data_IF_393253297135
#
_entry.id   IF_393253297135
#
_cell.length_a   1.000
_cell.length_b   1.000
_cell.length_c   1.000
_cell.angle_alpha   90.00
_cell.angle_beta   90.00
_cell.angle_gamma   90.00
#
_symmetry.space_group_name_H-M   'P 1'
#
loop_
_entity.id
_entity.type
_entity.pdbx_description
1 polymer ?
#
# COMPACT_ATOMS: atom_id res chain seq x y z
N UNK A 1 4.14 -18.84 5.67
CA UNK A 1 2.49 -18.21 5.97
C UNK A 1 2.30 -17.56 4.58
N UNK A 2 1.43 -17.75 3.72
CA UNK A 2 1.20 -16.32 2.98
C UNK A 2 -0.16 -16.10 2.76
N UNK A 3 -0.90 -15.92 3.62
CA UNK A 3 -2.09 -15.41 3.96
C UNK A 3 -1.41 -13.77 4.11
N UNK A 4 -2.52 -13.25 3.18
CA UNK A 4 -2.21 -11.23 3.12
C UNK A 4 -2.34 -10.50 4.76
N UNK A 5 -3.70 -10.99 4.85
CA UNK A 5 -4.36 -10.33 6.02
C UNK A 5 -3.43 -10.96 7.86
N UNK A 6 -2.66 -11.89 7.58
CA UNK A 6 -1.78 -11.69 8.95
C UNK A 6 -0.86 -11.03 8.80
N UNK A 7 -0.12 -11.22 7.55
CA UNK A 7 0.89 -9.98 7.21
C UNK A 7 0.99 -8.84 7.56
N UNK A 8 -0.11 -8.35 7.19
CA UNK A 8 -0.53 -6.85 7.27
C UNK A 8 -1.00 -6.70 9.10
N UNK A 9 -1.22 -7.51 10.07
CA UNK A 9 -1.57 -7.58 11.08
C UNK A 9 -0.50 -7.32 11.95
N UNK A 10 0.95 -8.11 11.42
CA UNK A 10 1.98 -8.54 11.58
C UNK A 10 2.34 -6.87 11.52
N UNK A 11 2.74 -6.52 10.24
CA UNK A 11 3.10 -4.84 9.95
C UNK A 11 2.28 -4.12 11.07
N UNK A 12 1.10 -3.91 11.16
CA UNK A 12 0.94 -3.09 11.77
C UNK A 12 0.80 -2.74 12.98
N UNK A 13 1.06 -4.52 13.81
CA UNK A 13 1.61 -4.44 14.99
C UNK A 13 2.82 -4.34 15.48
N UNK A 14 4.02 -5.03 14.73
CA UNK A 14 5.18 -5.24 15.36
C UNK A 14 5.85 -3.94 14.30
N UNK A 15 5.94 -3.39 12.87
CA UNK A 15 6.86 -2.32 12.81
C UNK A 15 6.29 -1.51 12.64
N UNK A 16 5.41 -1.14 12.41
CA UNK A 16 4.52 0.66 12.71
C UNK A 16 4.66 0.80 13.87
N UNK A 17 3.63 0.02 14.99
CA UNK A 17 3.76 0.22 16.42
C UNK A 17 5.03 0.14 17.44
N UNK A 18 5.27 -1.46 17.32
CA UNK A 18 6.02 -1.58 18.38
C UNK A 18 7.80 -1.15 18.16
N UNK A 19 7.95 -1.58 16.60
CA UNK A 19 9.41 -1.55 16.01
C UNK A 19 9.98 0.39 15.44
N UNK A 20 9.01 1.03 14.96
CA UNK A 20 8.95 2.46 14.21
C UNK A 20 8.27 3.55 15.44
N UNK A 21 7.33 2.97 16.04
CA UNK A 21 6.85 3.63 17.28
C UNK A 21 6.37 5.00 16.17
N UNK A 22 5.56 4.78 14.76
CA UNK A 22 5.39 6.12 13.87
C UNK A 22 4.45 6.90 15.13
N UNK A 23 4.03 8.39 14.45
CA UNK A 23 2.75 8.92 15.20
C UNK A 23 1.87 8.21 15.47
N UNK A 24 0.48 8.37 15.94
CA UNK A 24 -0.98 8.19 15.38
C UNK A 24 -1.19 8.40 14.29
N UNK A 25 -0.94 9.81 13.77
CA UNK A 25 -1.50 10.33 12.61
C UNK A 25 -1.24 8.96 11.59
N UNK A 26 -0.19 8.92 11.43
CA UNK A 26 0.79 7.68 10.42
C UNK A 26 0.06 6.62 10.81
N UNK A 27 -0.07 6.12 11.96
CA UNK A 27 -0.72 4.95 12.21
C UNK A 27 -1.81 4.54 11.47
N UNK A 28 -2.87 5.83 11.83
CA UNK A 28 -4.18 5.40 11.25
C UNK A 28 -4.39 5.66 9.55
N UNK A 29 -3.21 6.36 9.06
CA UNK A 29 -3.13 6.17 7.56
C UNK A 29 -2.73 5.01 6.98
N UNK A 30 -2.01 4.53 7.89
CA UNK A 30 -1.64 3.16 7.75
C UNK A 30 -2.81 2.16 7.40
N UNK A 31 -3.34 1.60 8.91
CA UNK A 31 -4.50 1.31 8.93
C UNK A 31 -5.76 1.62 8.19
N UNK A 32 -6.14 2.60 8.03
CA UNK A 32 -6.80 3.40 6.57
C UNK A 32 -6.74 2.54 5.29
N UNK A 33 -5.13 2.51 4.95
CA UNK A 33 -5.11 2.10 3.75
C UNK A 33 -5.38 0.60 3.77
N UNK A 34 -5.08 -0.30 4.47
CA UNK A 34 -5.47 -1.66 4.50
C UNK A 34 -7.12 -1.78 4.74
N UNK A 35 -7.56 -0.96 5.42
CA UNK A 35 -9.02 -1.38 5.60
C UNK A 35 -10.13 -1.25 4.44
N UNK A 36 -9.29 -0.22 3.32
CA UNK A 36 -9.52 -0.47 2.28
C UNK A 36 -9.60 -1.10 1.03
N UNK A 37 -8.24 -1.61 1.42
CA UNK A 37 -7.26 -2.53 0.15
C UNK A 37 -8.04 -3.98 0.65
N UNK A 38 -7.87 -4.06 1.57
CA UNK A 38 -7.95 -5.68 1.65
C UNK A 38 -10.07 -6.14 1.53
N UNK A 39 -10.69 -5.42 2.06
CA UNK A 39 -12.33 -5.53 1.24
C UNK A 39 -11.81 -5.94 -0.51
N UNK A 40 -11.68 -4.45 -0.77
CA UNK A 40 -11.56 -4.50 -2.14
C UNK A 40 -10.85 -5.65 -2.97
N UNK A 41 -9.68 -6.02 -2.62
CA UNK A 41 -9.07 -7.35 -3.19
C UNK A 41 -9.97 -8.60 -2.94
N UNK A 42 -10.69 -8.72 -1.74
CA UNK A 42 -11.71 -9.61 -1.72
C UNK A 42 -12.83 -10.06 -2.48
N UNK A 43 -13.05 -8.77 -2.69
CA UNK A 43 -14.58 -8.40 -3.70
C UNK A 43 -14.33 -9.22 -5.08
N UNK A 44 -12.88 -8.31 -5.67
CA UNK A 44 -12.45 -8.63 -7.04
C UNK A 44 -11.99 -9.77 -7.08
N UNK A 45 -11.36 -11.22 -6.41
CA UNK A 45 -10.72 -11.91 -5.54
C UNK A 45 -11.84 -13.05 -5.77
N UNK A 46 -12.94 -12.64 -5.20
CA UNK A 46 -13.81 -13.94 -5.08
C UNK A 46 -13.17 -14.36 -3.83
N UNK A 47 -12.58 -14.22 -2.75
CA UNK A 47 -11.99 -14.89 -1.81
C UNK A 47 -12.43 -14.53 -0.70
N UNK A 48 -12.38 -14.90 0.78
CA UNK A 48 -13.12 -14.26 2.01
C UNK A 48 -11.52 -13.63 2.09
N UNK A 49 -11.93 -12.70 2.84
CA UNK A 49 -10.50 -11.57 3.65
C UNK A 49 -9.60 -12.29 4.41
N UNK A 50 -10.20 -13.63 5.13
CA UNK A 50 -9.36 -14.51 6.03
C UNK A 50 -8.45 -15.34 5.20
N UNK A 51 -8.73 -15.50 4.21
CA UNK A 51 -8.45 -16.30 2.67
C UNK A 51 -7.52 -15.89 1.76
N UNK A 52 -7.30 -14.04 1.57
CA UNK A 52 -6.66 -13.73 0.51
C UNK A 52 -4.85 -14.28 0.69
N UNK A 53 -4.24 -14.58 0.16
CA UNK A 53 -2.89 -14.78 -0.41
C UNK A 53 -2.26 -13.62 -0.75
N UNK A 54 -0.85 -13.57 -0.28
CA UNK A 54 -0.09 -12.94 -0.94
C UNK A 54 -0.34 -12.48 -2.77
N UNK A 55 0.10 -13.21 -3.21
CA UNK A 55 -0.35 -14.01 -4.31
C UNK A 55 -1.79 -12.88 -5.01
N UNK A 56 -2.19 -12.81 -4.27
CA UNK A 56 -3.18 -11.98 -4.71
C UNK A 56 -3.71 -10.59 -4.52
N UNK A 57 -2.69 -9.88 -4.27
CA UNK A 57 -1.95 -8.63 -4.54
C UNK A 57 -0.65 -8.73 -5.55
N UNK A 58 -1.20 -8.57 -6.66
CA UNK A 58 -0.19 -8.34 -7.83
C UNK A 58 0.18 -6.99 -8.05
N UNK A 59 1.01 -6.74 -8.76
CA UNK A 59 1.37 -5.95 -9.42
C UNK A 59 0.17 -5.08 -10.00
N UNK A 60 -0.70 -5.91 -10.98
CA UNK A 60 -1.59 -6.05 -11.95
C UNK A 60 -2.71 -5.23 -10.39
N UNK A 61 -2.92 -6.24 -9.75
CA UNK A 61 -3.95 -5.61 -8.85
C UNK A 61 -3.68 -4.30 -8.15
N UNK A 62 -2.69 -4.27 -7.79
CA UNK A 62 -2.17 -2.85 -7.15
C UNK A 62 -2.66 -1.88 -8.06
N UNK A 63 -1.93 -1.76 -8.93
CA UNK A 63 -2.52 -1.07 -10.49
C UNK A 63 -3.69 -0.75 -10.04
N UNK A 64 -4.52 -1.37 -10.64
CA UNK A 64 -6.17 -0.85 -10.51
C UNK A 64 -6.78 -0.66 -9.06
N UNK A 65 -5.81 -0.95 -7.84
CA UNK A 65 -6.15 -0.54 -6.60
C UNK A 65 -5.76 1.14 -6.36
N UNK A 66 -5.38 1.33 -7.36
CA UNK A 66 -4.93 3.07 -7.38
C UNK A 66 -5.45 3.45 -7.97
N UNK A 67 -5.84 3.12 -8.94
CA UNK A 67 -6.76 3.83 -10.42
C UNK A 67 -8.40 3.87 -9.23
N UNK A 68 -8.25 2.52 -8.29
CA UNK A 68 -9.95 2.64 -8.03
C UNK A 68 -9.50 3.89 -6.85
N UNK A 69 -8.93 4.02 -6.14
CA UNK A 69 -8.50 5.31 -5.42
C UNK A 69 -8.90 6.41 -5.92
N UNK A 70 -7.83 6.56 -7.11
CA UNK A 70 -8.51 8.02 -7.78
C UNK A 70 -9.83 8.37 -8.53
N UNK A 71 -10.50 7.09 -9.34
CA UNK A 71 -11.79 7.37 -9.53
C UNK A 71 -13.03 6.85 -9.22
N UNK A 72 -12.80 6.62 -8.26
CA UNK A 72 -13.86 5.76 -7.28
C UNK A 72 -13.80 6.63 -6.45
N UNK A 73 -13.27 6.67 -5.53
CA UNK A 73 -12.84 7.57 -3.97
C UNK A 73 -12.55 8.78 -4.14
N UNK A 74 -11.84 9.10 -5.47
CA UNK A 74 -12.03 10.79 -6.10
C UNK A 74 -10.66 11.07 -5.12
N UNK A 75 -9.66 10.14 -4.53
CA UNK A 75 -8.15 10.39 -3.93
C UNK A 75 -7.77 11.04 -4.63
N UNK A 76 -7.59 12.61 -4.06
CA UNK A 76 -5.74 13.53 -4.61
C UNK A 76 -4.60 12.21 -4.71
N UNK A 77 -3.94 13.06 -5.64
CA UNK A 77 -2.55 12.31 -5.96
C UNK A 77 -2.12 12.05 -4.74
N UNK A 78 -1.36 12.94 -3.56
CA UNK A 78 -0.91 12.68 -2.29
C UNK A 78 -1.16 11.48 -1.30
N UNK A 79 -2.73 11.22 -1.87
CA UNK A 79 -3.34 10.52 -1.13
C UNK A 79 -3.22 9.06 -1.65
N UNK A 80 -3.24 9.22 -2.77
CA UNK A 80 -2.98 7.91 -3.38
C UNK A 80 -1.73 7.44 -3.29
N UNK A 81 -1.23 8.42 -3.29
CA UNK A 81 0.55 8.14 -2.91
C UNK A 81 0.82 7.63 -1.38
N UNK A 82 0.29 8.11 -0.59
CA UNK A 82 0.19 7.76 0.98
C UNK A 82 0.24 6.42 1.32
N UNK A 83 -0.94 6.09 0.22
CA UNK A 83 -1.70 4.26 0.40
C UNK A 83 -0.65 3.70 -0.48
N UNK A 84 0.23 4.35 -0.93
CA UNK A 84 0.93 3.05 -2.06
C UNK A 84 2.39 2.93 -1.39
N UNK A 85 2.65 4.39 -0.22
CA UNK A 85 3.91 4.01 0.49
C UNK A 85 3.12 3.24 1.65
N UNK A 86 2.43 3.33 2.13
CA UNK A 86 2.06 2.23 2.96
C UNK A 86 1.99 1.12 2.53
N UNK A 87 1.71 0.34 1.22
CA UNK A 87 1.92 -0.88 0.49
C UNK A 87 3.07 -1.29 0.51
N UNK A 88 4.02 -0.38 -0.20
CA UNK A 88 5.80 -0.68 -0.18
C UNK A 88 6.02 -0.89 1.31
N UNK A 89 5.79 -0.37 2.44
CA UNK A 89 6.15 -0.40 3.48
C UNK A 89 6.04 -2.11 4.28
N UNK A 90 4.51 -2.08 3.85
CA UNK A 90 4.33 -3.56 4.23
C UNK A 90 4.95 -4.95 3.27
N UNK A 91 5.32 -4.47 2.09
CA UNK A 91 5.88 -5.56 1.30
C UNK A 91 7.17 -5.78 1.77
N UNK A 92 8.08 -4.66 2.04
CA UNK A 92 9.03 -4.66 2.42
C UNK A 92 9.47 -5.76 3.59
N UNK A 93 8.51 -5.15 4.48
CA UNK A 93 8.55 -5.74 6.16
C UNK A 93 8.45 -7.44 5.85
N UNK A 94 7.51 -8.16 4.35
CA UNK A 94 6.90 -9.26 4.40
C UNK A 94 8.39 -9.89 4.28
N UNK A 95 9.31 -9.42 3.09
CA UNK A 95 10.07 -9.57 2.36
C UNK A 95 11.48 -9.79 3.47
N UNK A 96 11.29 -9.39 4.44
CA UNK A 96 12.29 -9.18 5.65
C UNK A 96 12.06 -10.19 6.50
N UNK A 97 10.87 -10.29 6.36
CA UNK A 97 10.57 -11.67 7.23
C UNK A 97 10.40 -12.73 6.60
N UNK A 98 10.59 -12.76 5.28
CA UNK A 98 10.05 -14.23 4.52
C UNK A 98 10.73 -13.87 3.29
N UNK A 99 12.09 -14.34 3.59
CA UNK A 99 12.66 -14.34 2.27
C UNK A 99 12.26 -14.78 0.73
N UNK A 100 11.01 -16.24 0.76
CA UNK A 100 10.72 -16.84 -0.39
C UNK A 100 9.77 -15.31 -1.11
N UNK A 101 9.35 -14.32 -0.26
CA UNK A 101 8.40 -13.32 -0.91
C UNK A 101 9.13 -12.11 -1.37
N UNK A 102 10.53 -11.80 -2.16
CA UNK A 102 11.36 -11.29 -1.98
C UNK A 102 11.14 -10.49 -3.24
N UNK A 103 10.84 -11.62 -4.09
CA UNK A 103 10.65 -11.33 -5.87
C UNK A 103 9.06 -10.74 -5.56
N UNK A 104 8.17 -10.97 -5.10
CA UNK A 104 6.91 -10.33 -4.85
C UNK A 104 6.78 -8.86 -4.53
N UNK A 105 7.68 -9.09 -3.65
CA UNK A 105 8.11 -7.55 -2.63
C UNK A 105 8.58 -6.82 -3.90
N UNK A 106 9.27 -7.11 -4.66
CA UNK A 106 10.29 -6.33 -5.87
C UNK A 106 9.30 -5.80 -6.64
N UNK A 107 8.25 -6.66 -7.08
CA UNK A 107 7.31 -6.24 -8.22
C UNK A 107 5.96 -5.43 -8.05
N UNK A 108 5.70 -5.26 -6.73
CA UNK A 108 5.02 -4.45 -5.56
C UNK A 108 5.88 -3.08 -5.67
N UNK A 109 6.81 -3.19 -5.33
CA UNK A 109 7.55 -1.90 -5.16
C UNK A 109 8.28 -1.83 -6.34
N UNK A 110 8.13 -1.79 -7.31
CA UNK A 110 8.42 -0.95 -9.00
C UNK A 110 7.27 -0.01 -8.96
N UNK A 111 6.15 -0.75 -8.36
CA UNK A 111 4.64 0.38 -9.27
C UNK A 111 5.06 2.12 -8.43
N UNK A 112 5.49 2.67 -9.63
CA UNK A 112 6.00 4.15 -9.00
C UNK A 112 4.75 4.96 -8.16
N UNK A 113 5.34 5.74 -7.45
CA UNK A 113 4.25 6.97 -6.91
C UNK A 113 4.22 7.98 -8.35
N UNK A 114 3.33 8.40 -8.28
CA UNK A 114 2.89 9.26 -9.00
C UNK A 114 3.20 10.83 -8.74
N UNK A 115 3.72 11.55 -10.03
CA UNK A 115 4.05 12.82 -9.96
C UNK A 115 2.67 13.92 -9.93
N UNK A 116 2.75 14.79 -9.42
CA UNK A 116 2.17 16.02 -9.81
C UNK A 116 2.53 17.01 -9.80
N UNK A 117 1.99 18.42 -10.44
CA UNK A 117 2.82 19.57 -10.60
C UNK A 117 2.07 20.43 -9.87
N UNK A 118 2.84 21.23 -9.22
CA UNK A 118 2.87 22.06 -8.15
C UNK A 118 2.73 23.71 -8.91
N UNK A 119 1.87 24.29 -9.10
CA UNK A 119 1.46 25.58 -9.79
C UNK A 119 2.88 26.24 -9.50
N UNK A 120 3.49 26.38 -8.25
CA UNK A 120 4.34 27.50 -8.02
C UNK A 120 5.52 27.60 -8.72
N UNK A 121 5.82 25.93 -9.54
CA UNK A 121 7.13 25.84 -10.04
C UNK A 121 7.19 26.31 -11.22
N UNK A 122 6.16 26.77 -11.73
CA UNK A 122 5.88 27.64 -13.07
C UNK A 122 6.76 28.80 -12.59
N UNK A 123 6.25 29.37 -11.45
CA UNK A 123 6.80 30.59 -10.88
C UNK A 123 8.56 30.79 -11.07
N UNK A 124 8.85 29.75 -10.29
CA UNK A 124 10.17 29.65 -9.59
C UNK A 124 10.95 29.44 -11.37
N UNK A 125 10.37 29.43 -12.10
CA UNK A 125 11.46 29.21 -13.36
C UNK A 125 11.10 30.58 -13.89
N UNK A 126 10.88 31.40 -13.51
CA UNK A 126 11.07 32.84 -13.97
C UNK A 126 11.85 33.45 -13.61
N UNK A 127 12.89 34.25 -13.99
CA UNK A 127 13.80 34.90 -13.65
C UNK A 127 13.75 36.25 -13.07
#
# INVERSE_FOLDING_TARGET
>A
MNLLGSWVRRFLLEHVIAERNLSKNTQRSYRDTFSILLPWISIRSRHPIDRLYIADLSRDVLKDFLDHLEHERHCKIRTRNQRLAAIHAMARFVAEHSPEHVAWCATIRAVPFKRFHRPQLTYLEKP
#
